data_IF_803755262005
#
_entry.id   IF_803755262005
#
_cell.length_a   1.000
_cell.length_b   1.000
_cell.length_c   1.000
_cell.angle_alpha   90.00
_cell.angle_beta   90.00
_cell.angle_gamma   90.00
#
_symmetry.space_group_name_H-M   'P 1'
#
loop_
_entity.id
_entity.type
_entity.pdbx_description
1 polymer ?
#
# COMPACT_ATOMS: atom_id res chain seq x y z
N UNK A 1 2.71 -27.77 -11.04
CA UNK A 1 3.79 -26.95 -12.11
C UNK A 1 4.28 -25.88 -11.73
N UNK A 2 5.97 -26.09 -11.56
CA UNK A 2 7.07 -25.15 -10.96
C UNK A 2 7.09 -23.86 -12.07
N UNK A 3 6.79 -23.11 -12.19
CA UNK A 3 7.03 -21.96 -13.11
C UNK A 3 8.43 -21.60 -12.51
N UNK A 4 9.46 -21.83 -13.20
CA UNK A 4 11.15 -21.57 -12.66
C UNK A 4 10.80 -20.25 -14.21
N UNK A 5 11.20 -19.02 -13.72
CA UNK A 5 11.44 -18.17 -14.20
C UNK A 5 12.85 -18.24 -14.56
N UNK A 6 13.36 -18.86 -15.14
CA UNK A 6 14.61 -19.13 -16.00
C UNK A 6 15.10 -17.73 -17.18
N UNK A 7 15.55 -16.72 -16.75
CA UNK A 7 15.96 -15.46 -17.36
C UNK A 7 14.48 -14.77 -17.67
N UNK A 8 14.44 -14.28 -16.32
CA UNK A 8 13.43 -12.87 -16.61
C UNK A 8 14.32 -11.83 -16.92
N UNK A 9 14.19 -11.25 -17.73
CA UNK A 9 15.47 -9.77 -17.82
C UNK A 9 14.17 -8.77 -17.17
N UNK A 10 14.89 -8.66 -15.91
CA UNK A 10 14.42 -7.54 -15.67
C UNK A 10 14.99 -6.07 -15.94
N UNK A 11 15.49 -5.61 -17.20
CA UNK A 11 15.96 -4.57 -17.63
C UNK A 11 14.39 -3.88 -17.59
N UNK A 12 13.82 -3.95 -18.12
CA UNK A 12 12.53 -4.10 -18.85
C UNK A 12 11.09 -3.72 -17.44
N UNK A 13 11.25 -4.03 -16.60
CA UNK A 13 10.62 -3.71 -15.12
C UNK A 13 11.09 -2.47 -14.98
N UNK A 14 9.92 -1.41 -15.69
CA UNK A 14 9.88 0.07 -15.15
C UNK A 14 9.97 0.00 -13.85
N UNK A 15 11.20 0.81 -13.69
CA UNK A 15 11.47 1.38 -12.39
C UNK A 15 10.66 2.30 -12.31
N UNK A 16 9.61 2.28 -11.28
CA UNK A 16 8.57 2.49 -10.93
C UNK A 16 8.56 4.36 -10.37
N UNK A 17 8.75 5.42 -11.09
CA UNK A 17 8.80 6.98 -10.37
C UNK A 17 8.36 6.90 -9.69
N UNK A 18 9.43 7.41 -8.19
CA UNK A 18 8.88 7.47 -7.02
C UNK A 18 7.27 8.62 -6.96
N UNK A 19 6.15 8.25 -6.78
CA UNK A 19 4.87 8.22 -7.24
C UNK A 19 5.17 9.73 -5.89
N UNK A 20 4.53 10.45 -6.31
CA UNK A 20 4.39 12.03 -5.57
C UNK A 20 3.19 12.05 -4.32
N UNK A 21 3.59 12.15 -3.35
CA UNK A 21 2.66 11.46 -2.34
C UNK A 21 2.64 13.04 -1.88
N UNK A 22 1.55 12.98 -1.09
CA UNK A 22 0.99 14.14 -0.87
C UNK A 22 0.35 14.50 0.96
N UNK A 23 0.74 15.03 1.37
CA UNK A 23 0.69 14.76 2.99
C UNK A 23 -0.81 14.71 3.35
N UNK A 24 -1.31 14.47 4.35
CA UNK A 24 -2.71 14.51 5.14
C UNK A 24 -2.37 14.54 6.56
N UNK A 25 -2.00 15.91 6.78
CA UNK A 25 -1.53 16.59 8.21
C UNK A 25 -2.44 17.74 8.60
N UNK A 26 -3.37 17.66 7.87
CA UNK A 26 -4.22 19.19 8.41
C UNK A 26 -5.20 18.87 9.71
N UNK A 27 -4.53 18.79 10.76
CA UNK A 27 -4.76 18.00 12.13
C UNK A 27 -6.43 18.70 12.82
N UNK A 28 -7.12 18.00 13.09
CA UNK A 28 -8.29 18.18 13.99
C UNK A 28 -8.93 18.58 13.42
N UNK A 29 -9.62 17.58 11.81
CA UNK A 29 -10.54 17.87 10.85
C UNK A 29 -11.11 16.34 10.72
N UNK A 30 -12.12 16.26 9.84
CA UNK A 30 -12.29 15.20 9.03
C UNK A 30 -13.60 15.92 8.52
N UNK A 31 -13.29 15.22 6.96
CA UNK A 31 -14.47 15.18 6.24
C UNK A 31 -15.55 14.16 6.25
N UNK A 32 -16.35 14.39 6.43
CA UNK A 32 -17.65 13.96 6.89
C UNK A 32 -18.46 12.68 5.53
N UNK A 33 -19.23 11.83 5.95
CA UNK A 33 -20.64 11.82 4.90
C UNK A 33 -21.07 12.53 4.22
N UNK A 34 -21.13 13.87 4.20
CA UNK A 34 -21.78 15.24 3.01
C UNK A 34 -20.77 16.07 2.59
N UNK A 35 -19.24 15.49 2.94
CA UNK A 35 -18.18 16.61 2.41
C UNK A 35 -18.53 17.61 2.81
N UNK A 36 -18.64 17.80 4.19
CA UNK A 36 -18.20 18.90 4.89
C UNK A 36 -17.29 18.83 5.52
N UNK A 37 -16.00 19.45 5.85
CA UNK A 37 -14.85 19.61 6.88
C UNK A 37 -15.61 19.58 8.02
N UNK A 38 -15.20 19.21 9.16
CA UNK A 38 -15.96 19.15 10.71
C UNK A 38 -14.47 19.13 11.34
N UNK A 39 -14.62 19.67 12.68
CA UNK A 39 -13.37 19.54 13.67
C UNK A 39 -13.82 18.25 14.32
N UNK A 40 -12.48 17.46 14.67
CA UNK A 40 -12.20 15.80 15.36
C UNK A 40 -10.85 16.02 15.62
N UNK A 41 -11.00 15.61 16.64
CA UNK A 41 -9.21 15.62 17.33
C UNK A 41 -8.54 14.45 17.24
N UNK A 42 -9.09 13.18 16.70
CA UNK A 42 -8.16 12.06 16.44
C UNK A 42 -8.31 11.96 14.83
N UNK A 43 -8.72 13.12 13.75
CA UNK A 43 -8.51 12.73 12.51
C UNK A 43 -7.42 13.71 12.19
N UNK A 44 -7.11 13.35 10.49
CA UNK A 44 -6.33 14.97 9.30
C UNK A 44 -6.76 14.56 8.47
N UNK A 45 -6.98 15.85 7.66
CA UNK A 45 -7.28 15.99 5.95
C UNK A 45 -5.62 16.18 5.09
N UNK A 46 -6.19 16.21 3.90
CA UNK A 46 -5.31 16.45 3.04
C UNK A 46 -5.68 17.73 2.50
N UNK A 47 -5.06 18.39 2.01
CA UNK A 47 -5.12 19.72 1.34
C UNK A 47 -6.50 19.08 0.27
N UNK A 48 -6.79 20.23 -1.01
CA UNK A 48 -8.11 19.73 -1.85
C UNK A 48 -6.24 19.22 -2.87
N UNK A 49 -6.53 17.80 -3.52
CA UNK A 49 -5.77 17.33 -4.28
C UNK A 49 -6.17 17.08 -5.76
N UNK A 50 -5.53 17.83 -6.45
CA UNK A 50 -5.98 17.27 -7.72
C UNK A 50 -6.08 15.83 -8.63
N UNK A 51 -7.16 15.52 -8.47
CA UNK A 51 -6.52 14.08 -9.57
C UNK A 51 -6.38 13.80 -10.84
N UNK A 52 -4.96 13.59 -10.80
CA UNK A 52 -4.38 13.49 -12.37
C UNK A 52 -4.82 11.99 -13.33
N UNK A 53 -4.85 11.95 -13.95
CA UNK A 53 -5.27 10.95 -15.50
C UNK A 53 -4.54 9.88 -14.86
N UNK A 54 -3.14 9.75 -14.24
CA UNK A 54 -2.62 8.86 -13.78
C UNK A 54 -3.44 7.97 -12.50
N UNK A 55 -3.64 8.94 -11.69
CA UNK A 55 -4.52 8.68 -10.65
C UNK A 55 -5.83 8.20 -11.13
N UNK A 56 -6.41 8.31 -12.19
CA UNK A 56 -7.88 7.78 -12.63
C UNK A 56 -7.34 6.86 -13.48
N UNK A 57 -6.34 6.10 -13.66
CA UNK A 57 -5.90 5.22 -14.64
C UNK A 57 -6.06 4.19 -13.47
N UNK A 58 -4.99 4.08 -12.40
CA UNK A 58 -4.89 3.47 -11.42
C UNK A 58 -4.85 3.00 -9.98
N UNK A 59 -6.08 4.40 -10.13
CA UNK A 59 -6.81 4.56 -8.54
C UNK A 59 -5.92 5.34 -7.40
N UNK A 60 -6.29 5.40 -6.11
CA UNK A 60 -5.51 5.86 -4.64
C UNK A 60 -5.27 4.91 -3.74
N UNK A 61 -4.11 5.33 -3.23
CA UNK A 61 -4.04 4.47 -2.02
C UNK A 61 -3.94 5.63 -0.64
N UNK A 62 -3.99 5.65 0.54
CA UNK A 62 -3.50 6.34 1.75
C UNK A 62 -3.08 5.85 2.09
N UNK A 63 -1.89 5.72 2.91
CA UNK A 63 -1.22 5.23 3.53
C UNK A 63 -1.79 5.34 5.38
N UNK A 64 -1.27 4.77 6.26
CA UNK A 64 -1.72 4.96 7.54
C UNK A 64 -3.68 5.59 7.59
N UNK A 65 -4.16 5.70 6.82
CA UNK A 65 -5.45 5.75 6.82
C UNK A 65 -6.49 5.66 8.23
N UNK A 66 -7.58 6.65 8.35
CA UNK A 66 -8.22 6.37 8.92
C UNK A 66 -9.89 6.85 8.81
N UNK A 67 -10.13 5.81 8.60
CA UNK A 67 -12.06 6.08 8.36
C UNK A 67 -12.98 5.44 8.77
N UNK A 68 -14.47 5.87 9.05
CA UNK A 68 -15.31 4.64 9.45
C UNK A 68 -16.43 4.55 8.47
N UNK A 69 -16.61 3.76 7.97
CA UNK A 69 -17.60 3.40 6.85
C UNK A 69 -19.34 4.22 6.84
N UNK A 70 -19.41 4.36 7.96
CA UNK A 70 -20.07 4.60 8.33
C UNK A 70 -20.65 6.78 8.61
N UNK A 71 -19.38 6.82 8.60
CA UNK A 71 -19.16 8.52 9.02
C UNK A 71 -18.54 9.24 8.24
N UNK A 72 -17.19 9.17 8.20
CA UNK A 72 -16.11 9.23 7.66
C UNK A 72 -15.23 8.35 6.34
N UNK A 73 -15.34 8.51 5.28
CA UNK A 73 -14.65 8.05 4.42
C UNK A 73 -13.44 8.44 4.20
N UNK A 74 -12.53 7.32 3.85
CA UNK A 74 -10.84 7.58 3.61
C UNK A 74 -11.04 8.44 2.35
N UNK A 75 -11.72 8.46 1.56
CA UNK A 75 -11.39 9.32 -0.27
C UNK A 75 -12.70 10.36 -0.27
N UNK A 76 -12.36 11.31 -0.66
CA UNK A 76 -14.04 11.95 -0.43
C UNK A 76 -13.19 12.87 -1.86
N UNK A 77 -14.56 12.89 -2.73
CA UNK A 77 -14.28 13.60 -4.25
C UNK A 77 -14.90 14.86 -4.66
N UNK A 78 -14.56 15.76 -5.05
CA UNK A 78 -14.56 16.79 -5.54
C UNK A 78 -14.95 17.40 -6.61
N UNK A 79 -15.68 18.42 -7.62
CA UNK A 79 -15.62 18.61 -8.59
C UNK A 79 -14.69 19.90 -8.65
N UNK A 80 -14.71 20.53 -7.86
CA UNK A 80 -14.13 21.66 -7.82
C UNK A 80 -12.94 22.10 -6.81
N UNK A 81 -11.68 23.19 -6.49
CA UNK A 81 -10.95 23.10 -5.19
C UNK A 81 -11.29 23.51 -4.38
N UNK A 82 -12.69 24.37 -4.43
CA UNK A 82 -13.38 24.56 -2.86
C UNK A 82 -14.25 23.31 -2.10
N UNK A 83 -13.41 22.94 -1.38
CA UNK A 83 -14.12 21.98 -0.70
C UNK A 83 -15.26 22.40 0.06
N UNK A 84 -16.41 21.60 0.21
CA UNK A 84 -17.78 22.13 0.18
C UNK A 84 -19.07 20.36 0.02
N UNK A 85 -19.79 20.78 0.71
CA UNK A 85 -21.12 20.25 0.66
C UNK A 85 -21.73 20.11 -0.79
N UNK A 86 -21.83 21.42 -1.62
CA UNK A 86 -21.82 21.78 -2.66
C UNK A 86 -21.50 21.41 -3.80
N UNK A 87 -19.97 20.92 -3.53
CA UNK A 87 -19.08 20.59 -4.43
C UNK A 87 -18.94 18.86 -4.33
N UNK A 88 -19.34 18.42 -3.23
CA UNK A 88 -19.21 17.26 -2.88
C UNK A 88 -19.79 15.83 -3.92
N UNK A 89 -18.78 15.49 -4.81
CA UNK A 89 -19.75 14.51 -5.78
C UNK A 89 -19.33 12.62 -5.52
N UNK A 90 -18.90 12.29 -4.31
CA UNK A 90 -18.86 10.90 -4.14
C UNK A 90 -17.51 10.64 -2.97
N UNK A 91 -17.87 9.54 -2.73
CA UNK A 91 -16.73 9.34 -1.67
C UNK A 91 -16.38 7.62 -1.84
N UNK A 92 -15.16 6.91 -1.02
CA UNK A 92 -14.75 5.64 -1.58
C UNK A 92 -14.55 5.18 0.22
N UNK A 93 -15.37 4.50 0.20
CA UNK A 93 -15.68 4.28 2.02
C UNK A 93 -14.24 2.79 2.35
N UNK A 94 -13.72 3.32 3.30
CA UNK A 94 -13.06 2.37 4.29
C UNK A 94 -13.67 2.62 5.82
N UNK A 95 -13.16 1.13 6.36
CA UNK A 95 -13.20 0.96 7.85
C UNK A 95 -11.50 0.96 7.82
N UNK A 96 -10.98 1.94 8.02
CA UNK A 96 -9.87 2.23 8.52
C UNK A 96 -9.15 2.47 9.57
N UNK A 97 -8.16 1.86 10.36
CA UNK A 97 -7.61 2.27 11.20
C UNK A 97 -6.40 1.91 11.37
N UNK A 98 -5.64 3.10 11.19
CA UNK A 98 -3.86 2.54 11.58
C UNK A 98 -3.33 1.78 10.06
N UNK A 99 -4.30 1.45 8.69
CA UNK A 99 -3.96 0.65 8.16
C UNK A 99 -3.85 1.50 6.67
N UNK A 100 -3.42 0.79 5.68
CA UNK A 100 -3.40 1.49 4.19
C UNK A 100 -4.98 1.29 3.57
N UNK A 101 -5.32 2.16 2.92
CA UNK A 101 -7.14 2.15 2.32
C UNK A 101 -6.31 2.59 0.61
N UNK A 102 -7.14 1.51 0.14
CA UNK A 102 -7.16 1.60 -1.49
C UNK A 102 -8.49 2.03 -1.65
N UNK A 103 -8.59 3.02 -2.68
CA UNK A 103 -9.17 3.39 -3.64
C UNK A 103 -9.39 3.15 -4.87
N UNK A 104 -10.16 1.71 -5.72
CA UNK A 104 -10.02 1.53 -6.93
C UNK A 104 -10.62 2.45 -7.77
N UNK A 105 -10.25 2.45 -8.73
CA UNK A 105 -9.93 3.59 -10.10
C UNK A 105 -11.36 3.82 -10.58
N UNK A 106 -12.30 2.30 -10.29
CA UNK A 106 -13.74 2.36 -10.61
C UNK A 106 -14.91 2.67 -9.96
N UNK A 107 -14.31 3.13 -8.79
CA UNK A 107 -14.68 4.06 -7.53
C UNK A 107 -14.21 5.52 -7.51
N UNK A 108 -13.83 6.05 -8.09
CA UNK A 108 -13.60 7.69 -8.25
C UNK A 108 -14.44 7.86 -9.10
N UNK A 109 -15.39 9.32 -8.88
CA UNK A 109 -16.49 9.58 -10.11
C UNK A 109 -15.76 10.30 -11.12
N UNK A 110 -16.36 10.08 -11.74
CA UNK A 110 -16.28 11.00 -13.74
C UNK A 110 -15.78 12.30 -13.53
N UNK A 111 -17.11 12.77 -12.85
CA UNK A 111 -17.16 14.58 -11.88
C UNK A 111 -16.24 14.51 -11.31
N UNK A 112 -15.12 14.26 -10.91
CA UNK A 112 -14.45 14.07 -9.66
C UNK A 112 -12.99 15.38 -10.20
N UNK A 113 -12.87 16.66 -9.65
CA UNK A 113 -11.73 17.08 -9.99
C UNK A 113 -10.14 17.01 -9.32
N UNK A 114 -11.09 17.10 -7.62
CA UNK A 114 -10.76 16.59 -6.29
C UNK A 114 -10.59 16.11 -5.33
N UNK A 115 -9.50 15.58 -4.59
CA UNK A 115 -9.60 14.25 -3.43
C UNK A 115 -8.95 14.64 -2.55
N UNK A 116 -9.81 15.13 -1.09
CA UNK A 116 -9.33 15.05 -0.13
C UNK A 116 -9.53 13.69 0.73
N UNK A 117 -8.45 13.47 1.23
CA UNK A 117 -8.46 12.18 2.18
C UNK A 117 -8.26 12.63 3.61
N UNK A 118 -9.22 11.51 3.98
CA UNK A 118 -8.85 11.56 5.74
C UNK A 118 -7.72 10.94 6.33
N UNK A 119 -7.04 10.51 7.02
CA UNK A 119 -6.05 10.02 7.86
C UNK A 119 -6.07 10.20 9.59
N UNK A 120 -4.92 9.96 10.17
CA UNK A 120 -4.86 10.09 11.29
C UNK A 120 -4.17 11.02 11.69
N UNK A 121 -4.28 12.02 13.27
CA UNK A 121 -3.86 12.87 13.59
C UNK A 121 -2.47 12.60 14.04
N UNK A 122 -2.31 11.21 14.77
CA UNK A 122 -1.20 10.45 15.43
C UNK A 122 -0.24 9.94 14.84
N UNK A 123 0.04 9.81 13.56
CA UNK A 123 0.92 9.36 12.72
C UNK A 123 0.48 9.92 10.93
N UNK A 124 1.75 10.09 10.52
CA UNK A 124 2.20 10.43 9.47
C UNK A 124 1.12 10.23 7.75
N UNK A 125 0.18 10.02 7.76
CA UNK A 125 -0.48 10.01 6.92
C UNK A 125 -0.33 10.47 5.59
N UNK A 126 0.02 9.43 4.49
CA UNK A 126 -0.32 10.10 2.90
C UNK A 126 -1.08 9.62 1.87
N UNK A 127 -1.26 10.45 0.65
CA UNK A 127 -1.69 10.13 -0.34
C UNK A 127 -1.08 9.85 -1.58
N UNK A 128 -1.54 8.90 -2.19
CA UNK A 128 -0.53 8.64 -3.51
C UNK A 128 -1.47 8.09 -4.64
N UNK A 129 -0.83 8.29 -5.81
CA UNK A 129 -1.62 7.43 -6.88
C UNK A 129 -1.55 5.77 -6.53
N UNK A 130 -2.73 4.73 -6.93
CA UNK A 130 -1.53 3.54 -6.53
C UNK A 130 -1.00 3.07 -7.83
N UNK A 131 0.22 3.08 -6.76
CA UNK A 131 1.42 2.26 -7.31
C UNK A 131 1.66 0.80 -7.13
N UNK A 132 0.25 -0.07 -6.31
CA UNK A 132 0.86 -0.86 -6.46
C UNK A 132 0.41 -1.73 -7.93
N UNK A 133 -0.66 -1.33 -8.76
CA UNK A 133 -0.80 -1.58 -10.01
C UNK A 133 0.84 -1.46 -11.42
N UNK A 134 1.47 -0.69 -10.75
CA UNK A 134 2.78 -0.58 -11.36
C UNK A 134 3.92 -1.63 -10.66
N UNK A 135 3.02 -2.74 -9.97
CA UNK A 135 4.17 -3.77 -9.17
C UNK A 135 3.85 -5.40 -9.99
N UNK A 136 4.85 -6.09 -9.96
CA UNK A 136 4.42 -7.41 -10.64
C UNK A 136 3.63 -8.33 -9.47
N UNK A 137 2.59 -8.76 -10.44
CA UNK A 137 1.72 -9.24 -9.41
C UNK A 137 1.98 -10.43 -8.93
N UNK A 138 1.88 -10.00 -7.46
CA UNK A 138 2.33 -11.43 -6.39
C UNK A 138 1.30 -12.26 -6.24
N UNK A 139 1.17 -13.26 -6.48
CA UNK A 139 0.40 -14.63 -6.51
C UNK A 139 0.77 -14.85 -5.17
N UNK A 140 -0.33 -14.76 -4.11
CA UNK A 140 -0.24 -15.24 -3.01
C UNK A 140 -1.19 -16.25 -2.72
N UNK A 141 -0.27 -16.90 -1.75
CA UNK A 141 -0.98 -18.18 -1.15
C UNK A 141 -1.15 -18.55 0.01
N UNK A 142 -2.26 -18.93 0.73
CA UNK A 142 -2.96 -19.23 2.03
C UNK A 142 -1.71 -19.93 3.02
N UNK A 143 -1.12 -19.48 4.15
CA UNK A 143 -0.05 -19.65 5.07
C UNK A 143 1.05 -18.97 5.27
N UNK A 144 1.77 -19.66 5.83
CA UNK A 144 3.29 -18.52 6.18
C UNK A 144 5.05 -19.46 5.93
N UNK A 145 5.65 -18.68 6.76
CA UNK A 145 7.12 -19.72 6.81
C UNK A 145 7.82 -19.17 7.98
N UNK A 146 7.95 -20.77 8.36
CA UNK A 146 8.64 -21.11 9.58
C UNK A 146 10.12 -20.06 9.73
N UNK A 147 10.52 -20.47 11.40
CA UNK A 147 11.57 -19.71 11.27
C UNK A 147 12.70 -20.86 10.36
N UNK A 148 12.80 -21.67 10.08
CA UNK A 148 13.44 -22.19 9.35
C UNK A 148 13.31 -22.61 7.63
N UNK A 149 12.27 -21.84 7.09
CA UNK A 149 11.88 -21.50 5.98
C UNK A 149 11.23 -22.41 5.58
N UNK A 150 10.74 -23.16 5.91
CA UNK A 150 9.32 -24.47 5.65
C UNK A 150 7.81 -23.95 5.64
N UNK A 151 7.42 -24.09 4.36
CA UNK A 151 5.74 -23.44 4.33
C UNK A 151 5.35 -23.92 5.25
N UNK A 152 4.13 -23.42 6.22
CA UNK A 152 3.17 -23.75 7.40
C UNK A 152 1.63 -23.08 6.83
N UNK A 153 0.83 -24.11 7.39
CA UNK A 153 -0.44 -23.36 7.27
C UNK A 153 -0.55 -22.20 8.44
N UNK A 154 -0.98 -21.68 7.91
CA UNK A 154 -1.85 -20.21 8.84
C UNK A 154 -2.86 -19.78 7.76
N UNK A 155 -4.24 -19.57 9.04
CA UNK A 155 -5.28 -19.24 8.20
C UNK A 155 -5.13 -17.35 8.33
N UNK A 156 -4.20 -16.95 9.05
CA UNK A 156 -4.31 -14.89 8.37
C UNK A 156 -3.20 -14.87 7.66
N UNK A 157 -2.80 -15.96 7.70
CA UNK A 157 -1.30 -15.07 6.41
C UNK A 157 -1.17 -15.89 5.08
N UNK A 158 -0.68 -15.41 4.36
CA UNK A 158 -0.77 -15.34 2.88
C UNK A 158 1.66 -15.04 2.71
N UNK A 159 1.50 -15.73 1.85
CA UNK A 159 2.87 -15.81 1.51
C UNK A 159 2.96 -15.56 -0.11
N UNK A 160 4.11 -14.84 -0.29
CA UNK A 160 3.97 -14.64 -2.48
C UNK A 160 4.59 -15.90 -2.65
N UNK A 161 4.93 -16.24 -4.24
CA UNK A 161 5.63 -16.96 -5.10
C UNK A 161 7.21 -16.33 -4.78
N UNK A 162 8.15 -17.33 -4.84
CA UNK A 162 9.39 -16.76 -4.97
C UNK A 162 9.46 -15.80 -5.72
N UNK A 163 9.90 -14.52 -5.18
CA UNK A 163 10.45 -12.97 -6.24
C UNK A 163 11.92 -13.13 -6.08
N UNK A 164 12.50 -12.70 -7.60
CA UNK A 164 14.02 -12.65 -7.47
C UNK A 164 14.44 -11.42 -6.58
N UNK A 165 15.62 -11.42 -6.52
CA UNK A 165 16.46 -10.05 -6.10
C UNK A 165 17.49 -9.88 -6.41
N UNK A 166 18.40 -9.11 -6.45
CA UNK A 166 19.54 -8.66 -6.82
C UNK A 166 20.83 -7.93 -6.20
N UNK A 167 21.58 -8.36 -5.91
CA UNK A 167 22.58 -8.04 -5.04
C UNK A 167 22.87 -6.64 -4.95
N UNK A 168 22.73 -5.53 -3.91
CA UNK A 168 23.43 -4.36 -4.08
C UNK A 168 21.94 -3.21 -4.39
N UNK A 169 20.75 -3.63 -4.42
CA UNK A 169 19.83 -2.86 -4.98
C UNK A 169 18.97 -2.73 -4.13
N UNK A 170 18.45 -1.62 -3.78
CA UNK A 170 17.81 -1.22 -2.55
C UNK A 170 16.14 -1.81 -3.26
N UNK A 171 16.00 -2.43 -2.48
CA UNK A 171 13.99 -3.05 -2.26
C UNK A 171 13.53 -2.21 -1.71
N UNK A 172 12.22 -2.08 -1.77
CA UNK A 172 11.05 -1.25 -0.75
C UNK A 172 10.12 -2.57 -0.22
N UNK A 173 9.91 -2.95 0.77
CA UNK A 173 8.59 -3.85 0.86
C UNK A 173 8.15 -3.68 1.97
N UNK A 174 6.89 -4.58 1.82
CA UNK A 174 5.98 -4.46 2.38
C UNK A 174 5.50 -5.64 2.36
N UNK A 175 5.19 -5.98 3.68
CA UNK A 175 4.41 -7.39 4.47
C UNK A 175 5.18 -7.36 6.10
N UNK A 176 5.05 -8.57 7.27
CA UNK A 176 5.27 -8.72 7.79
C UNK A 176 6.79 -9.00 7.96
N UNK A 177 6.95 -10.09 7.01
CA UNK A 177 8.18 -10.79 7.31
C UNK A 177 8.35 -10.94 5.67
N UNK A 178 9.74 -11.02 5.72
CA UNK A 178 10.35 -11.80 4.71
C UNK A 178 11.44 -13.33 4.57
N UNK A 179 11.41 -14.15 3.94
CA UNK A 179 12.08 -15.42 4.08
C UNK A 179 13.13 -14.99 2.58
N UNK A 180 14.76 -14.76 2.83
CA UNK A 180 15.85 -15.39 2.09
C UNK A 180 16.15 -16.65 1.62
N UNK A 181 16.25 -16.72 0.34
CA UNK A 181 16.68 -17.92 -0.25
C UNK A 181 17.93 -17.81 -1.25
N UNK A 182 18.57 -18.69 -1.32
CA UNK A 182 19.67 -18.56 -2.34
C UNK A 182 19.49 -18.70 -3.96
N UNK A 183 20.19 -18.93 -5.40
CA UNK A 183 20.02 -19.00 -6.25
C UNK A 183 19.78 -20.75 -6.83
N UNK A 184 19.68 -21.19 -5.32
CA UNK A 184 19.23 -23.17 -5.82
C UNK A 184 17.99 -22.90 -5.11
N UNK A 185 17.38 -22.32 -4.47
CA UNK A 185 16.16 -22.32 -3.35
C UNK A 185 16.32 -22.87 -2.22
N UNK A 186 17.40 -23.08 -1.22
CA UNK A 186 17.83 -22.64 -0.36
C UNK A 186 17.90 -21.88 0.76
N UNK A 187 16.63 -21.97 1.49
CA UNK A 187 16.42 -21.03 2.31
C UNK A 187 18.12 -20.64 3.55
N UNK A 188 17.89 -19.08 3.60
CA UNK A 188 19.44 -18.79 4.04
C UNK A 188 18.94 -18.22 5.29
N UNK A 189 17.66 -17.17 4.91
CA UNK A 189 17.11 -16.54 6.64
C UNK A 189 15.47 -15.86 6.30
N UNK A 190 15.22 -15.85 7.85
CA UNK A 190 14.34 -15.07 7.80
C UNK A 190 14.28 -13.49 8.30
N UNK A 191 13.72 -12.59 8.27
CA UNK A 191 13.93 -11.16 8.47
C UNK A 191 12.09 -11.18 8.76
N UNK A 192 11.91 -10.37 10.10
CA UNK A 192 10.56 -10.04 10.49
C UNK A 192 10.28 -8.53 10.54
N UNK A 193 9.99 -8.20 9.47
CA UNK A 193 9.47 -6.78 9.40
C UNK A 193 8.73 -6.34 10.44
N UNK A 194 7.75 -6.83 11.27
CA UNK A 194 7.25 -6.13 12.28
C UNK A 194 7.45 -6.19 13.57
N UNK A 195 8.43 -5.75 14.12
CA UNK A 195 8.73 -5.54 15.49
C UNK A 195 8.14 -5.05 16.06
N UNK A 196 6.58 -4.32 15.53
CA UNK A 196 5.99 -3.61 16.89
C UNK A 196 4.44 -3.58 15.88
N UNK A 197 4.15 -4.21 16.36
CA UNK A 197 2.39 -4.67 15.98
C UNK A 197 1.86 -3.10 15.48
N UNK A 198 1.17 -3.65 14.26
CA UNK A 198 0.25 -2.63 13.29
C UNK A 198 0.84 -1.36 12.89
N UNK A 199 2.26 -1.32 12.68
CA UNK A 199 2.88 -0.18 11.66
C UNK A 199 2.93 -1.04 10.61
N UNK A 200 2.64 -1.14 9.77
CA UNK A 200 2.83 -1.73 8.21
C UNK A 200 3.89 -0.45 7.83
N UNK A 201 5.47 -0.61 8.02
CA UNK A 201 6.28 0.17 7.20
C UNK A 201 6.91 -0.21 5.74
N UNK A 202 7.13 0.47 5.02
CA UNK A 202 7.94 0.20 3.86
C UNK A 202 9.01 0.01 4.50
N UNK A 203 9.52 -1.39 3.97
CA UNK A 203 11.04 -1.46 4.74
C UNK A 203 12.05 -1.60 3.53
N UNK A 204 13.09 -0.75 3.99
CA UNK A 204 14.51 -0.76 2.82
C UNK A 204 15.63 -1.87 3.04
N UNK A 205 15.55 -2.49 1.92
CA UNK A 205 16.40 -3.84 2.35
C UNK A 205 17.36 -3.81 0.76
N UNK A 206 18.68 -4.20 1.33
CA UNK A 206 19.73 -4.67 0.38
C UNK A 206 19.91 -5.99 0.71
N UNK A 207 19.86 -6.85 -0.33
CA UNK A 207 20.90 -7.99 -0.51
C UNK A 207 21.61 -8.55 -0.93
N UNK A 208 22.55 -9.28 -0.78
CA UNK A 208 23.70 -10.03 -0.21
C UNK A 208 24.14 -10.81 -1.70
N UNK A 209 25.37 -11.03 -2.23
CA UNK A 209 25.60 -11.81 -2.88
C UNK A 209 25.00 -13.60 -3.25
N UNK A 210 24.66 -13.97 -2.40
CA UNK A 210 24.52 -14.77 -2.66
C UNK A 210 22.76 -15.27 -2.12
N UNK A 211 22.02 -14.21 -1.96
CA UNK A 211 20.73 -13.83 -2.15
C UNK A 211 20.19 -13.74 -3.50
N UNK A 212 19.30 -14.71 -3.55
CA UNK A 212 18.59 -14.80 -5.16
C UNK A 212 16.74 -14.41 -4.76
N UNK A 213 16.95 -15.11 -4.02
CA UNK A 213 14.95 -15.31 -3.95
C UNK A 213 14.47 -14.21 -2.43
N UNK A 214 13.42 -14.01 -2.51
CA UNK A 214 12.67 -14.27 -1.40
C UNK A 214 11.29 -14.40 -1.51
N UNK A 215 10.71 -14.61 0.05
CA UNK A 215 9.03 -14.83 -0.41
C UNK A 215 8.62 -13.67 0.98
N UNK A 216 7.72 -12.71 0.44
CA UNK A 216 7.13 -11.99 1.59
C UNK A 216 5.77 -12.90 2.02
N UNK A 217 5.60 -12.58 3.53
CA UNK A 217 4.65 -13.20 4.25
C UNK A 217 3.99 -11.59 4.01
N UNK A 218 2.17 -12.09 4.29
CA UNK A 218 1.50 -11.04 5.30
C UNK A 218 0.41 -11.49 5.83
N UNK A 219 -0.55 -10.53 6.08
CA UNK A 219 -1.80 -10.93 7.14
C UNK A 219 -2.84 -10.60 6.46
N UNK A 220 -2.78 -9.60 5.62
CA UNK A 220 -3.75 -8.87 4.90
C UNK A 220 -3.85 -8.67 3.03
N UNK A 221 -2.86 -9.85 2.42
CA UNK A 221 -2.31 -9.94 1.10
C UNK A 221 -2.16 -8.80 0.49
N UNK A 222 -1.67 -7.91 1.64
CA UNK A 222 -0.49 -6.33 0.96
C UNK A 222 0.21 -6.47 0.61
N UNK A 223 1.00 -7.13 0.07
CA UNK A 223 2.54 -7.60 0.07
C UNK A 223 2.74 -6.82 -1.75
N UNK A 224 3.63 -6.43 -1.63
CA UNK A 224 4.71 -5.39 -2.77
C UNK A 224 6.22 -5.48 -2.77
N UNK A 225 6.74 -6.01 -3.95
CA UNK A 225 8.14 -5.53 -3.92
C UNK A 225 8.52 -4.54 -4.99
N UNK A 226 9.28 -3.65 -4.29
CA UNK A 226 9.85 -2.46 -5.58
C UNK A 226 11.50 -1.72 -5.50
N UNK A 227 11.77 -1.53 -6.72
CA UNK A 227 13.06 -1.45 -6.56
C UNK A 227 13.65 0.15 -7.23
#
# INVERSE_FOLDING_TARGET
>A
MEIVLKNADFSSVAVAKLTQGYAVNIKNKVVDKTGAIIPSQNYCISNAIKITDSMRKKGLIVNNSKGNANSFAVFNFYNSENVSDSTFVGKCDSNANYTDSLCPKELIPENASYVVANGNSDQSSMLFENYLVDVLPIISTKGSISVSGNIVNADNNSYSQMLPVKPGIKYHLYGSLVAVYDINGAFIKRIDLSSKAYIYLVNDMVFEEDEAFIRIVDHNNLMYLKY
#
